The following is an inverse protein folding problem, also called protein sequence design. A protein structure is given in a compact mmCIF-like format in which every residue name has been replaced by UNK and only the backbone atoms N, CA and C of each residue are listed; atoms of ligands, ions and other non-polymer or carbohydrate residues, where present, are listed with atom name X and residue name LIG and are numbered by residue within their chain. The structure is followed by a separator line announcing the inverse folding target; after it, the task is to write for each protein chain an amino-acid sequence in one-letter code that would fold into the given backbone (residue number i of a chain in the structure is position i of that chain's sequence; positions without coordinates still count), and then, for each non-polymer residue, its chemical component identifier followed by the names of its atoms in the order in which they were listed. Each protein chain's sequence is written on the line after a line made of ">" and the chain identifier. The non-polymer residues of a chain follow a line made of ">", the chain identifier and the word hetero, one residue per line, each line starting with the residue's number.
data_IF_622033314113
#
_entry.id   IF_622033314113
#
_cell.length_a   1.000
_cell.length_b   1.000
_cell.length_c   1.000
_cell.angle_alpha   90.00
_cell.angle_beta   90.00
_cell.angle_gamma   90.00
#
_symmetry.space_group_name_H-M   'P 1'
#
loop_
_entity.id
_entity.type
_entity.pdbx_description
1 polymer ?
#
# COMPACT_ATOMS: atom_id res chain seq x y z
N UNK A 1 -24.82 18.21 11.71
CA UNK A 1 -25.02 17.30 10.67
C UNK A 1 -23.66 15.99 11.51
N UNK A 2 -24.52 14.73 11.57
CA UNK A 2 -23.21 13.81 12.71
C UNK A 2 -22.16 14.28 12.08
N UNK A 3 -20.90 14.28 12.19
CA UNK A 3 -19.91 14.11 12.07
C UNK A 3 -19.38 12.64 11.92
N UNK A 4 -18.77 12.11 10.60
CA UNK A 4 -17.88 11.02 10.76
C UNK A 4 -16.88 11.08 11.38
N UNK A 5 -16.16 9.98 12.37
CA UNK A 5 -15.09 9.99 12.65
C UNK A 5 -13.86 10.44 11.75
N UNK A 6 -13.10 10.48 12.19
CA UNK A 6 -11.61 10.51 11.27
C UNK A 6 -11.67 8.71 10.56
N UNK A 7 -11.47 8.08 11.47
CA UNK A 7 -11.62 6.64 10.91
C UNK A 7 -12.70 6.78 9.57
N UNK A 8 -14.27 6.77 10.13
CA UNK A 8 -15.04 6.50 9.34
C UNK A 8 -14.69 6.98 8.25
N UNK A 9 -14.76 8.05 8.08
CA UNK A 9 -14.16 8.90 6.97
C UNK A 9 -13.01 8.23 6.03
N UNK A 10 -12.07 7.78 7.10
CA UNK A 10 -10.64 7.28 6.09
C UNK A 10 -11.49 5.86 5.80
N UNK A 11 -11.94 5.20 6.16
CA UNK A 11 -12.88 3.51 5.53
C UNK A 11 -14.23 4.05 4.20
N UNK A 12 -14.81 5.30 4.80
CA UNK A 12 -15.53 5.56 3.56
C UNK A 12 -15.17 5.79 2.70
N UNK A 13 -13.79 6.67 2.34
CA UNK A 13 -12.76 6.73 1.77
C UNK A 13 -12.56 6.30 0.71
N UNK A 14 -11.62 4.95 1.00
CA UNK A 14 -11.76 3.63 0.79
C UNK A 14 -12.10 2.76 0.37
N UNK A 15 -13.24 2.69 0.82
CA UNK A 15 -14.67 1.86 0.11
C UNK A 15 -14.89 2.73 -1.40
N UNK A 16 -14.65 4.30 -1.71
CA UNK A 16 -15.53 4.39 -2.35
C UNK A 16 -14.02 4.75 -3.77
N UNK A 17 -12.76 4.55 -3.44
CA UNK A 17 -11.74 4.90 -4.31
C UNK A 17 -11.69 3.24 -5.25
N UNK A 18 -12.04 1.97 -3.88
CA UNK A 18 -12.15 0.70 -4.06
C UNK A 18 -13.16 0.40 -5.26
N UNK A 19 -14.39 0.75 -4.81
CA UNK A 19 -15.74 1.20 -6.53
C UNK A 19 -15.16 1.82 -7.49
N UNK A 20 -14.57 2.17 -7.72
CA UNK A 20 -14.18 2.83 -8.70
C UNK A 20 -12.65 2.82 -9.44
N UNK A 21 -12.30 1.99 -8.77
CA UNK A 21 -11.37 0.95 -9.53
C UNK A 21 -11.93 -0.08 -9.80
N UNK A 22 -13.35 -0.45 -9.59
CA UNK A 22 -13.97 -1.60 -10.57
C UNK A 22 -14.02 -1.30 -11.91
N UNK A 23 -13.88 -0.03 -12.25
CA UNK A 23 -14.92 0.68 -13.74
C UNK A 23 -13.58 0.98 -14.02
N UNK A 24 -12.35 1.36 -13.95
CA UNK A 24 -11.46 2.22 -13.79
C UNK A 24 -10.23 1.72 -14.71
N UNK A 25 -9.45 1.93 -16.14
CA UNK A 25 -8.98 0.82 -16.63
C UNK A 25 -7.62 2.07 -16.36
N UNK A 26 -6.84 1.09 -15.64
CA UNK A 26 -5.32 1.56 -15.26
C UNK A 26 -4.27 0.46 -14.88
N UNK A 27 -3.21 0.10 -15.59
CA UNK A 27 -2.21 -0.83 -15.76
C UNK A 27 -1.72 -0.91 -13.71
N UNK A 28 -1.39 0.33 -13.42
CA UNK A 28 -0.76 0.54 -11.86
C UNK A 28 -1.68 1.07 -11.27
N UNK A 29 -1.73 0.74 -9.93
CA UNK A 29 -3.09 1.65 -8.71
C UNK A 29 -2.21 1.89 -7.32
N UNK A 30 -2.10 3.08 -7.20
CA UNK A 30 -0.95 3.41 -6.34
C UNK A 30 -2.21 3.93 -5.03
N UNK A 31 -1.72 3.56 -3.97
CA UNK A 31 -2.26 4.25 -2.78
C UNK A 31 -1.40 4.62 -1.24
N UNK A 32 -1.41 6.16 -0.76
CA UNK A 32 -0.42 6.15 -0.11
C UNK A 32 -1.41 6.72 1.42
N UNK A 33 -0.76 6.54 2.61
CA UNK A 33 -1.51 7.07 4.09
C UNK A 33 -2.50 6.46 3.87
N UNK A 34 -3.62 5.85 3.43
CA UNK A 34 -4.43 5.13 3.15
C UNK A 34 -5.30 4.67 4.50
N UNK A 35 -4.78 4.40 5.12
CA UNK A 35 -4.64 3.52 6.71
C UNK A 35 -4.95 4.75 7.98
N UNK A 36 -4.47 5.63 7.62
CA UNK A 36 -3.58 6.46 8.98
C UNK A 36 -4.88 6.97 10.07
N UNK A 37 -5.70 7.33 9.68
CA UNK A 37 -6.83 7.82 10.61
C UNK A 37 -7.61 6.27 11.32
N UNK A 38 -7.67 4.94 10.58
CA UNK A 38 -8.28 4.02 11.07
C UNK A 38 -7.53 3.21 12.14
N UNK A 39 -8.58 2.74 12.86
CA UNK A 39 -8.32 1.51 13.71
C UNK A 39 -7.86 0.19 14.08
N UNK A 40 -7.72 -0.41 14.19
CA UNK A 40 -7.23 -1.68 14.07
C UNK A 40 -7.99 -2.55 13.29
N UNK A 41 -9.47 -2.33 13.66
CA UNK A 41 -10.33 -3.40 12.95
C UNK A 41 -11.12 -2.84 11.63
N UNK A 42 -11.18 -1.56 11.59
CA UNK A 42 -11.32 -0.75 10.54
C UNK A 42 -10.15 -0.90 9.24
N UNK A 43 -9.21 -0.56 9.39
CA UNK A 43 -7.70 -1.26 8.73
C UNK A 43 -7.97 -2.72 8.48
N UNK A 44 -8.03 -3.59 9.24
CA UNK A 44 -8.22 -5.25 9.01
C UNK A 44 -8.68 -5.09 7.35
N UNK A 45 -10.32 -4.97 7.75
CA UNK A 45 -11.60 -4.49 7.03
C UNK A 45 -10.89 -4.01 5.51
N UNK A 46 -10.78 -2.82 5.39
CA UNK A 46 -10.40 -2.28 4.54
C UNK A 46 -9.27 -2.86 3.81
N UNK A 47 -7.92 -3.44 4.36
CA UNK A 47 -6.68 -3.96 3.69
C UNK A 47 -7.31 -5.61 3.02
N UNK A 48 -8.54 -6.37 3.68
CA UNK A 48 -9.11 -7.42 3.30
C UNK A 48 -9.77 -7.21 2.18
N UNK A 49 -10.56 -6.13 2.00
CA UNK A 49 -10.98 -5.50 0.60
C UNK A 49 -9.85 -5.29 -0.37
N UNK A 50 -9.01 -4.90 0.25
CA UNK A 50 -7.85 -4.08 -1.00
C UNK A 50 -7.22 -5.69 -1.40
N UNK A 51 -6.72 -6.48 -0.69
CA UNK A 51 -6.34 -7.74 -1.41
C UNK A 51 -7.39 -8.71 -2.04
N UNK A 52 -8.58 -8.28 -1.74
CA UNK A 52 -9.75 -9.30 -2.33
C UNK A 52 -10.04 -8.45 -4.18
N UNK A 53 -9.64 -7.18 -4.22
CA UNK A 53 -9.96 -6.36 -4.98
C UNK A 53 -8.96 -6.75 -6.03
N UNK A 54 -7.20 -6.92 -5.65
CA UNK A 54 -6.24 -6.87 -6.45
C UNK A 54 -6.13 -8.51 -6.53
N UNK A 55 -6.38 -9.55 -6.09
CA UNK A 55 -6.53 -10.40 -6.29
C UNK A 55 -7.39 -11.18 -7.90
N UNK A 56 -8.44 -10.15 -7.76
CA UNK A 56 -9.85 -10.55 -8.99
C UNK A 56 -9.15 -9.81 -10.15
N UNK A 57 -7.84 -9.10 -10.48
CA UNK A 57 -7.59 -7.95 -11.23
C UNK A 57 -5.92 -8.47 -11.75
N UNK A 58 -5.67 -9.49 -12.17
CA UNK A 58 -4.62 -10.07 -11.88
C UNK A 58 -4.02 -9.45 -12.98
N UNK A 59 -3.94 -8.66 -13.96
CA UNK A 59 -3.25 -8.18 -14.67
C UNK A 59 -3.13 -6.56 -14.43
N UNK A 60 -2.84 -6.35 -13.36
CA UNK A 60 -2.95 -4.96 -12.70
C UNK A 60 -1.74 -4.69 -11.07
N UNK A 61 -1.47 -3.79 -11.48
CA UNK A 61 -0.16 -4.04 -10.13
C UNK A 61 -1.07 -3.30 -8.79
N UNK A 62 -0.73 -3.11 -7.56
CA UNK A 62 -1.25 -2.60 -6.73
C UNK A 62 0.17 -2.15 -5.93
N UNK A 63 0.20 -1.03 -5.81
CA UNK A 63 1.48 -0.37 -4.80
C UNK A 63 0.59 0.53 -3.88
N UNK A 64 0.78 -0.15 -2.70
CA UNK A 64 0.15 1.13 -1.24
C UNK A 64 1.28 1.01 -0.51
N UNK A 65 0.98 2.10 0.08
CA UNK A 65 2.34 2.73 0.90
C UNK A 65 1.43 2.75 2.03
N UNK A 66 2.01 2.84 3.46
CA UNK A 66 1.57 2.98 4.77
C UNK A 66 2.33 3.18 5.64
N UNK A 67 2.98 3.96 6.26
CA UNK A 67 3.80 4.24 7.67
C UNK A 67 3.31 2.73 8.54
N UNK A 68 2.20 2.28 8.41
CA UNK A 68 1.76 1.01 9.34
C UNK A 68 2.29 -0.40 9.09
N UNK A 69 2.35 -1.00 10.11
CA UNK A 69 3.49 -2.42 10.38
C UNK A 69 2.18 -3.15 9.49
N UNK A 70 2.94 -4.11 8.12
CA UNK A 70 1.93 -5.00 7.59
C UNK A 70 2.18 -6.77 7.78
N UNK A 71 2.96 -7.23 9.30
CA UNK A 71 3.79 -8.20 9.54
C UNK A 71 2.69 -9.27 9.19
N UNK A 72 0.84 -8.97 9.60
CA UNK A 72 -0.15 -9.99 9.57
C UNK A 72 -0.59 -10.20 8.31
N UNK A 73 -0.44 -9.70 7.28
CA UNK A 73 -0.54 -10.04 5.35
C UNK A 73 -0.41 -11.37 5.61
N UNK A 74 -1.75 -12.34 4.72
CA UNK A 74 -1.58 -13.14 4.03
C UNK A 74 -0.04 -13.82 3.12
N UNK A 75 0.70 -14.67 3.53
CA UNK A 75 1.89 -15.19 2.69
C UNK A 75 1.12 -15.50 1.02
N UNK A 76 1.49 -14.67 0.04
CA UNK A 76 1.16 -14.88 -1.52
C UNK A 76 2.35 -15.47 -2.08
N UNK A 77 2.32 -15.78 -3.53
CA UNK A 77 3.56 -15.56 -4.58
C UNK A 77 3.41 -14.03 -4.96
N UNK A 78 2.44 -13.05 -4.88
CA UNK A 78 1.73 -12.49 -5.62
C UNK A 78 1.74 -11.26 -4.55
N UNK A 79 2.19 -11.39 -3.13
CA UNK A 79 2.01 -10.00 -2.41
C UNK A 79 3.92 -9.67 -2.16
N UNK A 80 4.32 -8.24 -2.56
CA UNK A 80 5.64 -8.85 -1.69
C UNK A 80 5.50 -7.22 -1.24
N UNK A 81 5.95 -7.66 0.58
CA UNK A 81 6.20 -6.46 1.13
C UNK A 81 7.50 -6.13 1.55
N UNK A 82 7.98 -5.05 1.08
CA UNK A 82 8.77 -4.28 1.35
C UNK A 82 9.13 -3.43 2.55
N UNK A 83 9.47 -3.83 3.75
CA UNK A 83 9.74 -2.91 5.30
C UNK A 83 11.17 -1.87 4.59
N UNK A 84 10.71 -0.54 4.87
CA UNK A 84 11.60 0.44 4.64
C UNK A 84 12.45 0.49 6.31
N UNK A 85 13.94 0.86 6.71
CA UNK A 85 14.34 0.76 7.82
C UNK A 85 13.18 2.40 8.94
N UNK A 86 13.48 2.71 9.89
CA UNK A 86 12.40 3.59 10.78
C UNK A 86 13.32 5.08 10.32
N UNK A 87 12.55 6.10 10.20
CA UNK A 87 13.33 6.87 9.67
C UNK A 87 14.28 8.13 10.83
N UNK A 88 15.15 8.19 10.03
CA UNK A 88 16.18 8.86 11.19
C UNK A 88 15.85 10.50 11.33
N UNK A 89 15.85 11.19 12.44
CA UNK A 89 15.80 12.57 13.01
C UNK A 89 16.61 13.50 11.95
N UNK A 90 15.72 14.28 11.15
CA UNK A 90 16.33 15.28 10.50
C UNK A 90 16.78 14.66 9.28
N UNK A 91 16.82 13.30 8.65
CA UNK A 91 17.16 12.83 7.68
C UNK A 91 15.96 13.43 6.19
N UNK A 92 16.56 14.64 5.39
CA UNK A 92 15.67 15.02 4.25
C UNK A 92 15.71 14.10 3.20
N UNK A 93 16.55 13.26 2.91
CA UNK A 93 16.77 12.03 1.37
C UNK A 93 17.35 10.83 2.16
N UNK A 94 17.00 10.04 1.57
CA UNK A 94 17.28 8.45 1.14
C UNK A 94 18.81 8.56 0.46
N UNK A 95 19.89 8.03 1.30
CA UNK A 95 21.32 7.60 0.50
C UNK A 95 20.96 6.58 -0.11
N UNK A 96 20.57 6.70 -1.10
CA UNK A 96 20.80 6.00 -1.73
C UNK A 96 22.46 5.49 -2.55
N UNK A 97 22.61 4.55 -2.38
CA UNK A 97 24.37 4.10 -2.77
C UNK A 97 23.97 3.52 -3.98
N UNK A 98 24.13 3.65 -5.43
CA UNK A 98 24.29 3.25 -6.80
C UNK A 98 24.78 1.71 -6.75
N UNK A 99 24.39 1.06 -7.22
CA UNK A 99 24.74 -0.32 -7.01
C UNK A 99 25.88 -0.43 -8.39
N UNK A 100 26.64 0.00 -8.28
CA UNK A 100 27.84 -0.43 -9.64
C UNK A 100 27.51 -1.51 -10.07
N UNK A 101 26.95 -1.43 -11.73
CA UNK A 101 27.38 -2.67 -12.79
C UNK A 101 28.55 -2.97 -12.76
N UNK A 102 28.60 -3.89 -11.74
CA UNK A 102 30.34 -4.96 -12.03
C UNK A 102 30.02 -6.55 -12.67
N UNK A 103 28.69 -6.98 -13.02
CA UNK A 103 29.08 -7.76 -13.34
C UNK A 103 28.47 -7.76 -14.88
N UNK A 104 28.84 -7.46 -15.99
CA UNK A 104 28.94 -7.40 -17.30
C UNK A 104 30.43 -7.69 -18.51
N UNK A 105 31.84 -8.01 -17.43
CA UNK A 105 32.71 -7.82 -17.66
C UNK A 105 33.14 -9.24 -16.80
N UNK A 106 33.17 -10.56 -17.20
CA UNK A 106 33.31 -11.55 -16.88
C UNK A 106 33.52 -12.94 -17.99
N UNK A 107 34.35 -12.64 -19.08
CA UNK A 107 34.51 -13.73 -19.76
C UNK A 107 34.81 -15.32 -19.31
#
# INVERSE_FOLDING_TARGET
>A
MKSLSGGERSFSTCCFILSLWSIAESPFRCLDEFDVFMDMVNRRIAMDMMLKMADSQRYRQFILLSPQNMSSLPTSSLIRILRMEDPERGQQRLNFNRTNEEDEDGE
#
